data_IF_352242501955
#
_entry.id   IF_352242501955
#
_cell.length_a   1.000
_cell.length_b   1.000
_cell.length_c   1.000
_cell.angle_alpha   90.00
_cell.angle_beta   90.00
_cell.angle_gamma   90.00
#
_symmetry.space_group_name_H-M   'P 1'
#
loop_
_entity.id
_entity.type
_entity.pdbx_description
1 polymer ?
#
# COMPACT_ATOMS: atom_id res chain seq x y z
N UNK A 1 -43.41 -32.80 -53.31
CA UNK A 1 -41.68 -33.23 -52.85
C UNK A 1 -41.37 -31.72 -52.79
N UNK A 2 -41.63 -30.14 -52.61
CA UNK A 2 -40.74 -29.24 -52.21
C UNK A 2 -40.74 -27.99 -51.16
N UNK A 3 -41.82 -28.99 -50.36
CA UNK A 3 -42.01 -28.13 -48.94
C UNK A 3 -41.33 -28.88 -48.02
N UNK A 4 -40.76 -30.29 -47.91
CA UNK A 4 -40.39 -31.09 -47.02
C UNK A 4 -38.44 -30.55 -46.89
N UNK A 5 -38.65 -29.62 -47.85
CA UNK A 5 -36.92 -29.76 -47.86
C UNK A 5 -36.29 -28.19 -47.30
N UNK A 6 -37.45 -27.35 -47.68
CA UNK A 6 -37.51 -25.76 -46.64
C UNK A 6 -37.32 -25.52 -45.98
N UNK A 7 -38.31 -27.04 -44.57
CA UNK A 7 -38.22 -27.20 -43.46
C UNK A 7 -37.44 -27.58 -42.64
N UNK A 8 -36.55 -28.62 -43.41
CA UNK A 8 -34.99 -29.43 -43.05
C UNK A 8 -34.08 -28.56 -43.41
N UNK A 9 -33.94 -27.72 -43.97
CA UNK A 9 -33.10 -26.16 -43.90
C UNK A 9 -33.09 -25.36 -43.04
N UNK A 10 -34.23 -24.74 -42.85
CA UNK A 10 -34.73 -24.14 -41.42
C UNK A 10 -34.32 -24.94 -39.98
N UNK A 11 -34.85 -25.88 -40.22
CA UNK A 11 -34.46 -26.68 -38.45
C UNK A 11 -33.10 -26.90 -38.55
N UNK A 12 -32.37 -27.02 -39.67
CA UNK A 12 -30.68 -27.12 -39.76
C UNK A 12 -29.77 -25.50 -39.22
N UNK A 13 -30.68 -24.64 -39.78
CA UNK A 13 -30.07 -23.25 -39.38
C UNK A 13 -30.81 -22.99 -37.73
N UNK A 14 -31.74 -23.41 -37.16
CA UNK A 14 -31.97 -23.58 -35.61
C UNK A 14 -30.96 -24.43 -35.05
N UNK A 15 -30.78 -25.43 -35.57
CA UNK A 15 -29.65 -26.30 -34.28
C UNK A 15 -28.45 -25.73 -34.56
N UNK A 16 -28.17 -24.82 -35.58
CA UNK A 16 -26.52 -24.33 -35.69
C UNK A 16 -26.40 -22.99 -34.85
N UNK A 17 -27.88 -22.68 -34.37
CA UNK A 17 -28.07 -21.04 -33.41
C UNK A 17 -27.90 -21.88 -32.34
N UNK A 18 -27.97 -22.91 -31.70
CA UNK A 18 -28.53 -23.38 -30.41
C UNK A 18 -27.29 -23.92 -29.61
N UNK A 19 -26.58 -24.36 -30.30
CA UNK A 19 -24.65 -24.35 -29.71
C UNK A 19 -23.61 -23.61 -29.51
N UNK A 20 -23.61 -22.29 -29.19
CA UNK A 20 -22.70 -21.67 -28.36
C UNK A 20 -23.39 -20.97 -27.51
N UNK A 21 -23.84 -21.19 -26.50
CA UNK A 21 -24.67 -20.77 -25.08
C UNK A 21 -24.31 -21.94 -24.09
N UNK A 22 -23.56 -22.48 -24.42
CA UNK A 22 -22.97 -22.84 -23.01
C UNK A 22 -21.99 -21.72 -22.26
N UNK A 23 -22.61 -21.68 -21.08
CA UNK A 23 -22.09 -20.90 -19.93
C UNK A 23 -20.80 -20.88 -20.28
N UNK A 24 -20.03 -19.60 -20.36
CA UNK A 24 -18.76 -19.53 -20.39
C UNK A 24 -18.31 -19.09 -18.57
N UNK A 25 -18.99 -20.14 -17.53
CA UNK A 25 -19.04 -19.93 -15.78
C UNK A 25 -17.28 -21.03 -16.40
N UNK A 26 -16.50 -20.51 -16.64
CA UNK A 26 -15.04 -20.25 -16.68
C UNK A 26 -15.09 -20.36 -14.78
N UNK A 27 -14.83 -21.43 -14.05
CA UNK A 27 -14.70 -21.01 -12.55
C UNK A 27 -13.95 -19.57 -12.69
N UNK A 28 -14.84 -18.82 -12.17
CA UNK A 28 -13.52 -17.37 -11.67
C UNK A 28 -12.66 -18.01 -10.76
N UNK A 29 -11.69 -18.56 -10.96
CA UNK A 29 -10.56 -19.06 -9.82
C UNK A 29 -10.57 -17.63 -8.73
N UNK A 30 -11.35 -17.80 -8.01
CA UNK A 30 -10.72 -17.40 -6.87
C UNK A 30 -9.07 -16.85 -6.62
N UNK A 31 -8.44 -15.85 -7.28
CA UNK A 31 -7.28 -16.03 -6.65
C UNK A 31 -6.93 -15.93 -5.09
N UNK A 32 -7.60 -15.85 -3.69
CA UNK A 32 -7.29 -15.76 -3.00
C UNK A 32 -7.63 -17.15 -1.96
N UNK A 33 -6.25 -16.60 -1.25
CA UNK A 33 -6.18 -17.87 -0.27
C UNK A 33 -6.96 -17.83 1.13
N UNK A 34 -8.17 -19.08 0.90
CA UNK A 34 -9.31 -19.19 2.10
C UNK A 34 -8.57 -18.94 3.61
N UNK A 35 -7.32 -19.97 4.08
CA UNK A 35 -6.66 -20.28 5.33
C UNK A 35 -6.30 -18.96 5.55
N UNK A 36 -5.40 -17.99 4.56
CA UNK A 36 -5.25 -16.99 5.05
C UNK A 36 -5.98 -15.54 5.38
N UNK A 37 -7.09 -15.91 4.88
CA UNK A 37 -8.20 -14.75 5.18
C UNK A 37 -9.00 -14.74 6.64
N UNK A 38 -8.70 -16.31 6.90
CA UNK A 38 -9.43 -16.26 8.48
C UNK A 38 -8.13 -15.32 9.11
N UNK A 39 -6.81 -15.36 8.96
CA UNK A 39 -5.74 -14.20 9.76
C UNK A 39 -5.61 -12.42 9.64
N UNK A 40 -6.85 -12.30 9.00
CA UNK A 40 -7.46 -10.65 8.72
C UNK A 40 -6.31 -9.84 8.47
N UNK A 41 -5.37 -9.97 7.35
CA UNK A 41 -3.89 -9.45 7.55
C UNK A 41 -4.56 -8.10 6.93
N UNK A 42 -3.31 -6.82 7.35
CA UNK A 42 -3.69 -5.45 7.09
C UNK A 42 -2.06 -4.64 6.77
N UNK A 43 -2.11 -3.67 6.29
CA UNK A 43 -1.35 -2.81 6.19
C UNK A 43 -0.08 -2.68 7.40
N UNK A 44 -0.82 -3.53 8.80
CA UNK A 44 -0.12 -3.21 9.85
C UNK A 44 0.50 -4.85 10.18
N UNK A 45 0.42 -5.90 8.76
CA UNK A 45 0.85 -7.28 9.42
C UNK A 45 1.88 -7.19 9.02
N UNK A 46 3.57 -7.19 9.70
CA UNK A 46 4.71 -7.20 9.61
C UNK A 46 5.08 -8.87 8.69
N UNK A 47 4.34 -9.83 9.01
CA UNK A 47 4.48 -10.93 8.54
C UNK A 47 3.98 -11.11 6.93
N UNK A 48 3.44 -10.23 6.21
CA UNK A 48 3.20 -9.77 4.95
C UNK A 48 3.79 -8.42 4.23
N UNK A 49 3.97 -7.63 4.89
CA UNK A 49 4.23 -6.13 4.34
C UNK A 49 5.26 -5.51 5.43
N UNK A 50 5.93 -4.66 4.66
CA UNK A 50 6.97 -4.09 5.53
C UNK A 50 6.57 -2.79 6.42
N UNK A 51 6.38 -2.74 7.80
CA UNK A 51 5.89 -1.59 8.39
C UNK A 51 6.63 -0.51 8.28
N UNK A 52 5.66 1.21 8.46
CA UNK A 52 5.82 2.23 7.74
C UNK A 52 7.62 2.74 8.64
N UNK A 53 8.52 3.64 8.10
CA UNK A 53 9.32 3.91 9.01
C UNK A 53 9.12 4.25 10.28
N UNK A 54 8.04 4.70 10.36
CA UNK A 54 7.71 5.58 12.08
C UNK A 54 6.89 4.24 12.89
N UNK A 55 7.21 3.16 12.73
CA UNK A 55 6.76 2.01 12.64
C UNK A 55 8.01 0.71 13.22
N UNK A 56 7.78 -0.19 14.40
CA UNK A 56 8.18 -1.28 14.50
C UNK A 56 7.47 -2.90 14.43
N UNK A 57 8.00 -3.87 13.84
CA UNK A 57 7.13 -4.77 14.17
C UNK A 57 7.52 -5.58 15.53
N UNK A 58 6.65 -6.33 16.08
CA UNK A 58 6.27 -6.24 17.33
C UNK A 58 5.35 -7.69 17.20
N UNK A 59 5.68 -8.89 17.36
CA UNK A 59 4.43 -10.16 17.77
C UNK A 59 3.80 -10.14 16.05
N UNK A 60 4.29 -10.39 14.75
CA UNK A 60 3.33 -10.03 13.76
C UNK A 60 2.75 -8.58 13.12
N UNK A 61 2.81 -7.56 14.56
CA UNK A 61 2.18 -6.73 14.11
C UNK A 61 3.00 -5.16 14.18
N UNK A 62 2.79 -4.49 13.47
CA UNK A 62 3.50 -2.73 13.18
C UNK A 62 3.05 -1.95 14.42
N UNK A 63 3.68 -1.65 15.13
CA UNK A 63 3.62 -1.01 16.26
C UNK A 63 4.01 0.20 16.18
N UNK A 64 3.40 1.63 16.59
CA UNK A 64 3.94 2.81 16.02
C UNK A 64 5.53 3.21 17.21
N UNK A 65 6.27 3.54 16.50
CA UNK A 65 7.52 4.48 17.29
C UNK A 65 7.12 4.99 18.43
N UNK A 66 8.04 5.36 19.20
CA UNK A 66 8.74 6.68 19.63
C UNK A 66 9.26 7.99 19.14
N UNK A 67 8.84 9.23 18.88
CA UNK A 67 9.31 10.05 17.90
C UNK A 67 10.53 10.14 17.72
N UNK A 68 11.40 9.99 19.31
CA UNK A 68 12.65 10.06 19.30
C UNK A 68 13.64 9.02 18.97
N UNK A 69 12.64 7.86 18.46
CA UNK A 69 13.16 6.45 17.73
C UNK A 69 13.24 6.83 16.59
N UNK A 70 12.95 7.84 15.77
CA UNK A 70 13.60 8.18 14.40
C UNK A 70 14.29 8.74 14.14
N UNK A 71 14.88 8.34 12.98
CA UNK A 71 16.47 9.54 12.37
C UNK A 71 15.80 10.82 12.38
N UNK A 72 17.11 11.14 13.36
CA UNK A 72 17.38 12.65 13.02
C UNK A 72 17.38 13.74 11.75
N UNK A 73 17.93 13.09 10.91
CA UNK A 73 18.22 13.72 9.65
C UNK A 73 16.79 13.68 8.72
N UNK A 74 16.32 15.33 8.45
CA UNK A 74 15.16 15.54 7.61
C UNK A 74 15.05 17.12 7.43
N UNK A 75 13.92 17.36 7.42
CA UNK A 75 13.48 18.69 7.32
C UNK A 75 11.89 18.82 7.89
N UNK A 76 12.29 20.12 8.58
CA UNK A 76 11.43 20.47 9.74
C UNK A 76 9.66 20.16 8.88
N UNK A 77 8.90 19.69 9.86
CA UNK A 77 7.14 19.58 9.48
C UNK A 77 6.25 20.23 10.16
N UNK A 78 5.49 20.77 9.64
CA UNK A 78 4.13 21.14 10.39
C UNK A 78 2.61 20.02 10.56
N UNK A 79 2.10 20.15 11.81
CA UNK A 79 0.77 19.34 11.99
C UNK A 79 -0.63 20.20 11.83
N UNK A 80 -1.68 19.75 11.90
CA UNK A 80 -2.96 20.54 12.03
C UNK A 80 -2.90 21.05 12.95
N UNK A 81 -2.64 20.31 14.35
CA UNK A 81 -2.76 21.09 15.65
C UNK A 81 -1.49 22.25 15.77
N UNK A 82 -0.85 22.91 14.34
CA UNK A 82 -0.19 23.99 14.76
C UNK A 82 1.31 23.79 15.38
N UNK A 83 1.30 22.70 15.87
CA UNK A 83 2.77 22.39 16.16
C UNK A 83 3.83 22.12 14.83
N UNK A 84 5.25 22.58 14.45
CA UNK A 84 5.90 22.17 14.33
C UNK A 84 6.95 20.71 14.68
N UNK A 85 7.39 20.23 13.72
CA UNK A 85 8.28 18.70 13.98
C UNK A 85 9.73 18.82 13.66
N UNK A 86 10.73 18.34 14.42
CA UNK A 86 12.30 18.39 13.28
C UNK A 86 12.23 17.58 12.39
N UNK A 87 11.38 16.76 12.07
CA UNK A 87 11.24 15.40 11.03
C UNK A 87 10.32 14.98 10.95
N UNK A 88 9.82 15.03 9.48
CA UNK A 88 8.53 13.93 8.78
C UNK A 88 8.01 12.34 9.71
N UNK A 89 8.74 11.59 9.91
CA UNK A 89 9.03 10.35 11.12
C UNK A 89 8.73 10.95 11.99
N UNK A 90 9.12 12.27 13.08
CA UNK A 90 8.56 12.28 14.28
C UNK A 90 7.33 12.84 14.53
N UNK A 91 6.83 13.58 13.49
CA UNK A 91 5.26 13.91 12.87
C UNK A 91 3.97 12.22 13.02
N UNK A 92 4.65 11.76 12.10
CA UNK A 92 3.93 10.22 11.57
C UNK A 92 4.00 9.49 13.00
N UNK A 93 5.22 9.42 13.82
CA UNK A 93 5.34 8.69 14.79
C UNK A 93 4.33 9.24 16.07
N UNK A 94 4.11 10.23 16.33
CA UNK A 94 3.25 11.05 16.85
C UNK A 94 2.05 10.90 16.05
N UNK A 95 1.68 11.24 15.38
CA UNK A 95 0.14 10.78 14.34
C UNK A 95 -0.21 9.22 15.06
N UNK A 96 0.45 8.40 14.68
CA UNK A 96 0.19 6.69 14.98
C UNK A 96 0.12 6.69 16.59
N UNK A 97 0.32 7.36 17.48
CA UNK A 97 0.69 7.61 18.67
C UNK A 97 -0.80 8.33 19.32
N UNK A 98 -0.81 9.28 18.74
CA UNK A 98 -2.23 10.05 19.27
C UNK A 98 -3.23 10.81 17.53
N UNK A 99 -4.06 9.92 17.51
CA UNK A 99 -5.00 10.44 15.64
C UNK A 99 -5.63 11.35 15.82
N UNK A 100 -5.16 12.44 14.74
CA UNK A 100 -6.01 13.98 15.02
C UNK A 100 -4.31 14.65 14.81
N UNK A 101 -3.22 14.76 15.14
CA UNK A 101 -2.32 15.36 14.58
C UNK A 101 -2.06 15.00 13.16
N UNK A 102 -3.00 15.00 12.07
CA UNK A 102 -2.38 15.04 10.75
C UNK A 102 -1.24 15.63 10.37
N UNK A 103 -0.51 15.26 8.71
CA UNK A 103 0.68 16.31 8.42
C UNK A 103 -0.46 17.60 7.52
N UNK A 104 0.40 18.82 7.73
CA UNK A 104 -0.09 19.75 6.91
C UNK A 104 0.81 20.25 6.03
N UNK A 105 1.73 20.82 6.32
CA UNK A 105 2.63 20.92 5.23
C UNK A 105 3.77 20.76 5.96
N UNK A 106 4.89 21.27 4.72
CA UNK A 106 6.29 20.60 5.08
C UNK A 106 7.16 21.91 5.48
N UNK A 107 7.85 22.15 5.92
CA UNK A 107 8.71 23.47 6.50
C UNK A 107 8.05 24.06 8.03
N UNK A 108 8.04 24.99 7.91
CA UNK A 108 7.00 25.47 9.77
C UNK A 108 6.17 26.08 9.52
N UNK A 109 5.12 25.88 10.54
CA UNK A 109 4.00 26.16 10.63
C UNK A 109 3.77 27.48 10.14
N UNK A 110 3.05 28.01 9.42
CA UNK A 110 2.80 29.51 8.82
C UNK A 110 1.48 29.41 9.71
N UNK A 111 1.22 31.04 10.38
CA UNK A 111 -0.19 31.04 10.60
C UNK A 111 -1.56 31.66 9.71
N UNK A 112 -1.20 31.63 8.72
CA UNK A 112 -2.32 31.78 7.28
C UNK A 112 -2.61 31.01 6.33
N UNK A 113 -1.92 29.89 6.79
CA UNK A 113 -2.41 28.96 5.68
C UNK A 113 -3.13 27.55 6.60
N UNK A 114 -4.68 27.20 5.80
CA UNK A 114 -5.05 26.37 6.23
C UNK A 114 -5.35 25.31 4.81
N UNK A 115 -4.71 24.29 5.06
CA UNK A 115 -5.23 22.96 3.99
C UNK A 115 -6.84 22.80 4.33
N UNK A 116 -7.29 22.85 3.72
CA UNK A 116 -9.03 22.51 3.23
C UNK A 116 -9.75 21.25 2.39
N UNK A 117 -10.20 20.26 2.67
CA UNK A 117 -11.41 19.65 1.35
C UNK A 117 -12.14 19.33 1.69
N UNK A 118 -12.89 19.82 0.68
CA UNK A 118 -15.08 19.77 0.93
C UNK A 118 -15.20 18.58 -0.37
N UNK A 119 -16.65 18.21 0.14
CA UNK A 119 -17.31 17.85 -1.26
C UNK A 119 -18.35 18.79 -1.67
N UNK A 120 -18.52 19.13 -2.77
CA UNK A 120 -19.23 19.85 -3.86
C UNK A 120 -20.53 19.42 -4.15
N UNK A 121 -21.70 19.60 -4.76
CA UNK A 121 -22.37 18.97 -6.18
C UNK A 121 -22.90 17.52 -5.80
N UNK A 122 -23.10 17.06 -4.50
CA UNK A 122 -23.50 15.85 -4.09
C UNK A 122 -24.86 16.01 -3.48
N UNK A 123 -25.40 15.34 -3.47
CA UNK A 123 -26.47 14.95 -3.10
C UNK A 123 -26.90 14.93 -1.51
N UNK A 124 -25.41 14.15 -0.85
CA UNK A 124 -25.53 14.16 0.45
C UNK A 124 -24.31 14.02 0.46
N UNK A 125 -23.82 14.50 1.89
CA UNK A 125 -22.45 14.62 2.44
C UNK A 125 -21.63 14.19 2.35
N UNK A 126 -22.00 12.71 1.74
CA UNK A 126 -20.55 11.32 1.76
C UNK A 126 -20.39 11.33 0.23
N UNK A 127 -20.98 11.98 -0.70
CA UNK A 127 -20.60 12.21 -2.26
C UNK A 127 -20.70 13.64 -2.70
N UNK A 128 -19.77 13.80 -3.92
CA UNK A 128 -19.31 15.03 -4.74
C UNK A 128 -18.28 15.07 -5.23
N UNK A 129 -18.25 16.48 -6.17
CA UNK A 129 -17.00 16.87 -6.61
C UNK A 129 -15.96 16.99 -5.37
N UNK A 130 -14.42 16.51 -5.54
CA UNK A 130 -13.40 17.01 -4.48
C UNK A 130 -12.95 18.52 -4.71
N UNK A 131 -13.21 19.23 -4.01
CA UNK A 131 -12.30 21.08 -3.95
C UNK A 131 -11.44 20.47 -3.08
N UNK A 132 -10.26 21.30 -3.21
CA UNK A 132 -9.22 20.89 -2.42
C UNK A 132 -8.41 22.87 -2.18
N UNK A 133 -8.26 23.57 -0.93
CA UNK A 133 -7.70 24.46 -0.84
C UNK A 133 -6.23 24.21 -0.22
N UNK A 134 -4.88 24.26 -1.09
CA UNK A 134 -3.83 24.13 -1.44
C UNK A 134 -3.41 25.50 0.15
N UNK A 135 -2.18 25.23 1.21
CA UNK A 135 -1.81 26.19 2.17
C UNK A 135 -1.21 27.17 1.83
N UNK A 136 -0.64 27.26 0.39
CA UNK A 136 0.01 28.41 -0.48
C UNK A 136 -1.02 29.23 -1.46
N UNK A 137 -2.23 29.07 -1.43
CA UNK A 137 -3.03 28.82 -2.38
C UNK A 137 -4.45 29.60 -1.95
N UNK A 138 -4.66 30.83 -2.02
CA UNK A 138 -6.09 31.10 -1.54
C UNK A 138 -7.39 30.52 -2.67
N UNK A 139 -7.08 30.66 -3.72
CA UNK A 139 -8.07 29.68 -4.66
C UNK A 139 -8.78 28.14 -4.60
N UNK A 140 -9.34 27.94 -4.17
CA UNK A 140 -9.82 26.21 -4.15
C UNK A 140 -10.09 25.85 -5.61
N UNK A 141 -9.64 24.34 -5.75
CA UNK A 141 -9.85 23.83 -6.85
C UNK A 141 -9.72 22.41 -7.12
N UNK A 142 -10.40 22.21 -8.08
CA UNK A 142 -10.66 20.70 -8.24
C UNK A 142 -9.96 19.72 -8.58
N UNK A 143 -10.09 18.43 -8.60
CA UNK A 143 -9.25 17.38 -9.03
C UNK A 143 -9.72 16.91 -10.18
N UNK A 144 -8.72 16.45 -11.39
CA UNK A 144 -8.54 16.12 -12.39
C UNK A 144 -9.18 14.59 -12.48
N UNK A 145 -10.16 14.48 -13.49
CA UNK A 145 -10.57 12.87 -13.48
C UNK A 145 -9.74 12.28 -14.07
N UNK A 146 -9.19 12.44 -14.88
CA UNK A 146 -7.97 11.08 -15.43
C UNK A 146 -7.17 10.91 -14.81
N UNK A 147 -6.48 11.26 -13.88
CA UNK A 147 -5.10 10.68 -12.60
C UNK A 147 -6.10 10.60 -11.63
N UNK A 148 -7.38 10.28 -11.36
CA UNK A 148 -8.14 10.11 -9.76
C UNK A 148 -8.00 8.51 -10.31
N UNK A 149 -7.71 7.97 -8.83
CA UNK A 149 -7.72 6.50 -8.74
C UNK A 149 -8.46 6.11 -7.11
N UNK A 150 -8.98 5.09 -7.12
CA UNK A 150 -9.17 4.66 -5.81
C UNK A 150 -8.27 5.33 -4.67
N UNK A 151 -7.05 5.27 -5.08
CA UNK A 151 -5.85 5.35 -4.05
C UNK A 151 -6.29 6.78 -3.17
N UNK A 152 -6.27 7.94 -4.05
CA UNK A 152 -6.26 8.85 -3.47
C UNK A 152 -8.00 9.40 -2.99
N UNK A 153 -8.99 8.52 -3.31
CA UNK A 153 -10.31 8.66 -3.54
C UNK A 153 -10.00 8.35 -1.75
N UNK A 154 -9.55 7.23 -1.45
CA UNK A 154 -9.55 6.44 -0.38
C UNK A 154 -9.06 7.39 0.67
N UNK A 155 -7.92 7.71 0.91
CA UNK A 155 -7.12 8.71 1.13
C UNK A 155 -7.78 10.45 1.25
N UNK A 156 -8.68 10.76 0.37
CA UNK A 156 -9.16 11.83 0.50
C UNK A 156 -10.49 11.16 1.35
N UNK A 157 -11.49 10.78 1.74
CA UNK A 157 -12.89 9.80 2.65
C UNK A 157 -12.13 9.80 4.04
N UNK A 158 -10.86 9.27 4.12
CA UNK A 158 -10.54 9.18 5.35
C UNK A 158 -10.01 10.67 6.14
N UNK A 159 -9.42 11.76 4.82
CA UNK A 159 -9.41 12.79 5.35
C UNK A 159 -10.79 13.84 6.30
N UNK A 160 -11.60 13.43 5.09
CA UNK A 160 -13.38 13.77 5.46
C UNK A 160 -14.11 13.07 6.43
N UNK A 161 -13.31 11.80 7.20
CA UNK A 161 -13.68 11.09 8.31
C UNK A 161 -14.63 10.17 8.38
N UNK A 162 -14.69 9.56 6.80
CA UNK A 162 -14.92 8.35 6.19
C UNK A 162 -14.21 7.43 6.41
N UNK A 163 -13.51 6.53 7.39
CA UNK A 163 -12.81 5.78 7.94
C UNK A 163 -12.80 4.39 7.18
N UNK A 164 -13.90 4.14 6.67
CA UNK A 164 -13.56 2.80 5.74
C UNK A 164 -13.08 3.28 4.00
N UNK A 165 -12.61 4.40 3.88
CA UNK A 165 -12.59 5.14 2.78
C UNK A 165 -13.50 5.01 1.66
N UNK A 166 -13.37 5.50 0.08
CA UNK A 166 -14.37 5.56 -0.92
C UNK A 166 -15.09 4.50 -1.51
N UNK A 167 -16.04 4.59 -2.04
CA UNK A 167 -16.82 3.16 -2.30
C UNK A 167 -16.82 2.96 -3.73
N UNK A 168 -17.29 4.43 -4.75
CA UNK A 168 -17.05 4.62 -6.01
C UNK A 168 -16.36 5.90 -6.08
N UNK A 169 -16.04 6.09 -7.17
CA UNK A 169 -15.44 7.21 -7.91
C UNK A 169 -15.26 7.42 -9.32
N UNK A 170 -16.74 6.45 -9.64
CA UNK A 170 -16.95 6.63 -11.45
C UNK A 170 -18.29 7.07 -11.27
N UNK A 171 -18.51 7.41 -10.52
CA UNK A 171 -20.35 9.17 -10.27
C UNK A 171 -20.15 9.92 -10.68
N UNK A 172 -20.54 10.47 -11.75
CA UNK A 172 -20.52 11.84 -12.44
C UNK A 172 -21.55 12.80 -11.58
N UNK A 173 -21.19 13.87 -11.64
CA UNK A 173 -21.84 15.43 -10.82
C UNK A 173 -22.33 15.88 -11.69
N UNK A 174 -23.19 16.44 -12.32
CA UNK A 174 -23.18 17.66 -12.96
C UNK A 174 -22.94 18.89 -12.26
N UNK A 175 -22.27 19.96 -12.95
CA UNK A 175 -21.92 21.13 -12.84
C UNK A 175 -22.45 21.68 -13.41
N UNK A 176 -23.16 23.02 -12.71
CA UNK A 176 -24.17 24.31 -13.19
C UNK A 176 -23.30 24.84 -14.86
N UNK A 177 -24.15 24.88 -15.67
CA UNK A 177 -23.27 25.54 -16.74
C UNK A 177 -22.13 27.14 -16.82
N UNK A 178 -22.87 27.58 -15.40
CA UNK A 178 -22.21 28.82 -15.75
C UNK A 178 -20.73 28.72 -14.83
N UNK A 179 -20.32 27.65 -13.86
CA UNK A 179 -18.70 27.53 -13.62
C UNK A 179 -18.24 26.65 -14.77
N UNK A 180 -18.79 26.03 -15.71
CA UNK A 180 -18.10 25.26 -16.84
C UNK A 180 -16.79 26.39 -17.97
N UNK A 181 -16.71 27.70 -17.93
CA UNK A 181 -15.62 28.43 -17.70
C UNK A 181 -14.73 28.39 -17.48
N UNK A 182 -14.63 27.96 -15.76
CA UNK A 182 -13.76 28.19 -15.11
C UNK A 182 -13.03 26.91 -14.40
N UNK A 183 -13.57 25.90 -15.52
CA UNK A 183 -12.89 24.44 -15.57
C UNK A 183 -11.56 24.35 -16.59
N UNK A 184 -10.88 25.15 -16.90
CA UNK A 184 -9.30 25.13 -17.85
C UNK A 184 -8.16 24.68 -17.06
N UNK A 185 -9.03 24.42 -15.52
CA UNK A 185 -7.31 24.25 -14.49
C UNK A 185 -7.74 23.20 -13.75
N UNK A 186 -7.02 22.07 -13.01
CA UNK A 186 -7.66 21.13 -12.33
C UNK A 186 -6.59 20.60 -11.85
N UNK A 187 -6.39 20.19 -10.52
CA UNK A 187 -5.25 19.73 -9.44
C UNK A 187 -4.99 18.01 -9.66
N UNK A 188 -3.86 17.52 -10.38
CA UNK A 188 -3.44 15.88 -10.71
C UNK A 188 -2.83 15.89 -9.56
N UNK A 189 -3.75 14.72 -8.53
CA UNK A 189 -2.87 14.56 -7.31
C UNK A 189 -2.41 12.88 -7.46
N UNK A 190 -1.31 12.60 -6.84
CA UNK A 190 -1.15 11.36 -6.54
C UNK A 190 -0.60 10.77 -4.75
N UNK A 191 -0.99 9.70 -5.15
CA UNK A 191 -1.12 9.29 -3.37
C UNK A 191 -0.55 7.69 -3.59
N UNK A 192 -0.02 6.85 -2.06
CA UNK A 192 0.81 5.73 -2.24
C UNK A 192 -0.70 5.32 -1.86
N UNK A 193 -1.72 5.45 -1.07
CA UNK A 193 -3.12 5.14 -1.10
C UNK A 193 -2.96 4.25 0.51
N UNK A 194 -1.99 4.84 1.29
CA UNK A 194 -1.87 4.65 2.99
C UNK A 194 -1.89 6.10 3.86
N UNK A 195 -1.58 7.12 3.38
CA UNK A 195 -1.83 8.50 3.54
C UNK A 195 -3.18 8.66 4.84
N UNK A 196 -3.08 9.55 5.66
CA UNK A 196 -3.89 9.94 6.45
C UNK A 196 -4.51 10.85 6.03
N UNK A 197 -4.11 12.17 5.20
CA UNK A 197 -4.63 13.41 4.42
C UNK A 197 -4.18 13.63 3.14
N UNK A 198 -4.96 14.41 2.41
CA UNK A 198 -4.02 14.28 1.09
C UNK A 198 -3.76 15.64 0.85
N UNK A 199 -2.90 16.24 2.29
CA UNK A 199 -1.92 17.12 2.48
C UNK A 199 -0.24 16.56 2.32
N UNK A 200 -0.57 15.35 2.25
CA UNK A 200 0.76 14.22 2.57
C UNK A 200 1.04 14.08 0.67
N UNK A 201 0.20 14.05 0.03
CA UNK A 201 0.49 13.66 -1.13
C UNK A 201 1.02 14.30 -2.28
N UNK A 202 1.25 14.56 -3.35
CA UNK A 202 1.75 15.77 -4.66
C UNK A 202 0.82 16.14 -5.18
N UNK A 203 0.70 17.21 -5.54
CA UNK A 203 -0.17 18.25 -6.33
C UNK A 203 0.85 18.68 -7.41
N UNK A 204 0.08 18.27 -8.49
CA UNK A 204 0.09 18.97 -10.28
C UNK A 204 -0.93 19.88 -10.91
N UNK A 205 -0.47 21.05 -11.03
CA UNK A 205 -1.13 21.66 -11.96
C UNK A 205 -1.55 21.13 -13.13
N UNK A 206 -3.17 20.84 -14.05
CA UNK A 206 -2.77 20.29 -15.27
C UNK A 206 -4.03 20.61 -15.63
N UNK A 207 -4.21 20.91 -17.32
CA UNK A 207 -5.25 21.66 -17.79
C UNK A 207 -6.13 20.41 -17.85
N UNK A 208 -7.17 20.31 -17.79
CA UNK A 208 -8.58 19.13 -17.88
C UNK A 208 -9.55 19.76 -17.96
N UNK A 209 -10.46 18.89 -19.08
CA UNK A 209 -12.50 19.54 -19.07
C UNK A 209 -12.82 18.61 -18.38
N UNK A 210 -12.63 17.95 -17.23
CA UNK A 210 -13.47 16.94 -16.46
C UNK A 210 -12.70 16.73 -14.93
N UNK A 211 -13.52 16.69 -14.11
CA UNK A 211 -13.41 16.88 -12.36
C UNK A 211 -13.74 15.85 -12.10
N UNK A 212 -12.85 14.93 -10.97
CA UNK A 212 -13.11 13.85 -10.47
C UNK A 212 -14.53 14.07 -9.22
N UNK A 213 -15.13 13.18 -9.29
CA UNK A 213 -16.46 12.72 -8.23
C UNK A 213 -15.62 11.68 -7.29
N UNK A 214 -16.61 11.89 -5.80
CA UNK A 214 -15.83 10.46 -5.01
C UNK A 214 -17.45 10.13 -4.26
N UNK A 215 -17.59 9.11 -3.80
CA UNK A 215 -18.54 8.78 -3.11
C UNK A 215 -17.71 7.90 -2.02
N UNK A 216 -17.96 8.52 -0.56
CA UNK A 216 -17.38 7.66 0.14
C UNK A 216 -18.64 7.01 0.99
N UNK A 217 -17.64 5.93 1.55
CA UNK A 217 -18.37 4.26 1.88
C UNK A 217 -19.19 5.15 3.26
N UNK A 218 -20.28 4.44 3.35
CA UNK A 218 -21.50 4.26 4.41
C UNK A 218 -22.28 2.94 4.60
N UNK A 219 -23.01 2.83 5.80
CA UNK A 219 -23.37 1.51 6.39
C UNK A 219 -24.79 1.37 5.32
N UNK A 220 -25.21 2.70 4.81
CA UNK A 220 -26.04 2.50 3.84
C UNK A 220 -25.81 2.26 2.26
N UNK A 221 -24.55 2.30 2.24
CA UNK A 221 -24.37 1.87 0.62
C UNK A 221 -24.12 -0.08 0.31
N UNK A 222 -24.45 -0.59 0.78
CA UNK A 222 -24.20 -2.30 0.78
C UNK A 222 -25.33 -2.56 -0.24
N UNK A 223 -25.07 -2.49 -1.52
CA UNK A 223 -25.88 -4.05 -2.57
C UNK A 223 -25.31 -5.12 -2.43
N UNK A 224 -25.92 -5.72 -2.12
CA UNK A 224 -26.19 -7.04 -2.11
C UNK A 224 -25.75 -7.99 -3.02
N UNK A 225 -24.69 -7.98 -3.46
CA UNK A 225 -24.18 -8.69 -5.24
C UNK A 225 -23.77 -9.80 -4.31
N UNK A 226 -23.96 -10.76 -5.18
CA UNK A 226 -23.51 -12.18 -4.86
C UNK A 226 -21.79 -12.46 -4.57
N UNK A 227 -21.48 -11.74 -5.05
CA UNK A 227 -19.67 -11.75 -5.63
C UNK A 227 -18.72 -10.54 -4.86
N UNK A 228 -19.02 -10.35 -3.84
CA UNK A 228 -18.66 -9.04 -2.44
C UNK A 228 -17.47 -9.90 -1.62
N UNK A 229 -16.26 -9.48 -1.43
CA UNK A 229 -15.46 -9.72 -0.43
C UNK A 229 -15.34 -8.62 0.17
N UNK A 230 -15.23 -9.28 1.10
CA UNK A 230 -15.06 -7.89 2.66
C UNK A 230 -13.88 -7.84 3.14
N UNK A 231 -13.47 -6.07 3.13
CA UNK A 231 -12.18 -5.93 4.16
C UNK A 231 -12.01 -6.15 5.36
N UNK A 232 -11.13 -6.16 5.65
CA UNK A 232 -10.44 -6.23 7.25
C UNK A 232 -11.52 -4.53 7.74
N UNK A 233 -11.61 -3.60 7.37
CA UNK A 233 -12.47 -2.36 7.52
C UNK A 233 -13.73 -2.70 7.80
N UNK A 234 -14.10 -3.36 7.15
CA UNK A 234 -15.73 -4.05 6.63
C UNK A 234 -16.47 -3.24 5.98
N UNK A 235 -15.23 -2.59 4.71
CA UNK A 235 -15.61 -1.91 3.51
C UNK A 235 -16.22 -3.32 2.39
N UNK A 236 -17.35 -3.75 1.84
CA UNK A 236 -17.59 -4.65 0.66
C UNK A 236 -16.79 -4.13 -0.51
N UNK A 237 -16.29 -4.58 -1.29
CA UNK A 237 -16.01 -4.20 -2.72
C UNK A 237 -16.13 -5.75 -3.26
N UNK A 238 -16.37 -5.44 -4.80
CA UNK A 238 -16.64 -6.63 -5.68
C UNK A 238 -15.37 -7.33 -5.76
N UNK A 239 -15.78 -8.77 -5.60
CA UNK A 239 -14.47 -9.72 -5.67
C UNK A 239 -13.36 -9.49 -7.28
N UNK A 240 -13.69 -8.99 -8.16
CA UNK A 240 -12.80 -8.76 -8.99
C UNK A 240 -12.02 -7.66 -8.88
N UNK A 241 -12.44 -6.92 -7.64
CA UNK A 241 -10.94 -6.16 -7.28
C UNK A 241 -10.53 -6.70 -6.61
N UNK A 242 -10.17 -7.64 -5.79
CA UNK A 242 -9.00 -8.33 -4.82
C UNK A 242 -7.60 -9.13 -5.55
N UNK A 243 -6.66 -8.93 -5.11
CA UNK A 243 -5.22 -9.13 -5.99
C UNK A 243 -5.08 -8.61 -7.46
N UNK A 244 -5.43 -6.70 -7.58
CA UNK A 244 -5.65 -6.62 -8.84
C UNK A 244 -4.47 -5.88 -8.43
N UNK A 245 -3.58 -5.69 -7.33
CA UNK A 245 -2.23 -4.88 -6.97
C UNK A 245 -2.61 -3.52 -7.09
N UNK A 246 -4.14 -3.10 -6.50
CA UNK A 246 -4.66 -2.04 -6.00
C UNK A 246 -5.35 -1.89 -4.93
N UNK A 247 -4.89 -1.18 -3.51
CA UNK A 247 -5.71 -1.47 -2.63
C UNK A 247 -6.90 -0.69 -2.56
N UNK A 248 -7.58 -1.25 -2.86
CA UNK A 248 -9.25 -0.78 -3.05
C UNK A 248 -9.96 -0.90 -1.25
N UNK A 249 -9.23 -1.89 -0.55
CA UNK A 249 -9.52 -1.83 0.83
C UNK A 249 -9.75 -0.52 1.42
N UNK A 250 -8.31 0.26 1.48
CA UNK A 250 -7.48 1.06 1.85
C UNK A 250 -6.66 0.36 2.94
N UNK A 251 -6.81 -0.41 3.53
CA UNK A 251 -6.39 -0.97 4.77
C UNK A 251 -5.08 -2.30 4.10
N UNK A 252 -5.15 -2.38 2.71
CA UNK A 252 -4.46 -3.62 1.93
C UNK A 252 -5.16 -5.28 2.22
N UNK A 253 -6.23 -5.06 2.97
CA UNK A 253 -7.01 -6.57 3.00
C UNK A 253 -7.36 -7.59 1.68
N UNK A 254 -7.45 -6.96 1.01
CA UNK A 254 -7.55 -7.02 -0.45
C UNK A 254 -6.77 -7.65 -1.33
N UNK A 255 -5.43 -7.58 -1.16
CA UNK A 255 -3.79 -7.55 -1.63
C UNK A 255 -2.76 -8.51 -0.77
N UNK A 256 -2.97 -8.67 0.18
CA UNK A 256 -2.50 -9.25 1.05
C UNK A 256 -2.18 -11.30 1.32
N UNK A 257 -3.53 -11.60 0.51
CA UNK A 257 -3.78 -13.13 0.47
C UNK A 257 -4.01 -13.40 -0.55
N UNK A 258 -2.85 -13.60 -1.07
CA UNK A 258 -3.34 -13.93 -2.85
C UNK A 258 -2.32 -14.90 -3.20
N UNK A 259 -3.19 -15.58 -4.17
CA UNK A 259 -2.50 -17.40 -4.99
C UNK A 259 -1.77 -16.62 -6.29
N UNK A 260 -1.98 -15.28 -6.64
CA UNK A 260 -1.74 -15.08 -7.85
C UNK A 260 -2.57 -13.52 -8.06
N UNK A 261 -2.35 -12.69 -9.16
CA UNK A 261 -2.96 -11.48 -9.55
C UNK A 261 -3.50 -11.25 -10.76
N UNK A 262 -4.87 -10.82 -10.44
CA UNK A 262 -4.95 -10.34 -11.63
C UNK A 262 -4.37 -8.92 -12.37
N UNK A 263 -4.66 -9.04 -13.81
CA UNK A 263 -3.93 -8.09 -14.84
C UNK A 263 -2.65 -7.99 -14.87
N UNK A 264 -1.64 -6.53 -14.90
CA UNK A 264 -0.49 -6.83 -15.15
C UNK A 264 0.58 -6.62 -13.81
N UNK A 265 -0.03 -6.82 -12.51
CA UNK A 265 0.30 -6.37 -10.90
C UNK A 265 1.26 -7.83 -10.67
N UNK A 266 2.03 -7.55 -9.93
CA UNK A 266 3.11 -7.95 -9.46
C UNK A 266 3.19 -8.86 -8.66
N UNK A 267 3.26 -10.43 -8.25
CA UNK A 267 2.83 -11.55 -7.66
C UNK A 267 4.22 -11.76 -6.59
N UNK A 268 4.63 -11.42 -5.23
CA UNK A 268 5.20 -11.57 -4.33
C UNK A 268 4.77 -12.60 -4.14
N UNK A 269 6.31 -13.59 -3.77
CA UNK A 269 5.98 -15.30 -3.34
C UNK A 269 5.60 -14.76 -1.28
N UNK A 270 5.36 -13.99 -0.91
CA UNK A 270 4.71 -14.03 0.10
C UNK A 270 3.26 -14.25 -0.04
N UNK A 271 3.02 -14.12 -1.33
CA UNK A 271 1.31 -14.26 -1.68
C UNK A 271 0.72 -13.11 -1.17
N UNK A 272 1.53 -11.73 -1.82
CA UNK A 272 0.69 -10.32 -2.13
C UNK A 272 1.08 -10.02 -3.13
N UNK A 273 0.31 -9.17 -4.01
CA UNK A 273 -0.25 -8.36 -4.96
C UNK A 273 0.61 -6.74 -5.07
N UNK A 274 1.29 -6.43 -5.95
CA UNK A 274 1.95 -5.00 -6.03
C UNK A 274 1.35 -4.32 -7.14
N UNK A 275 1.79 -3.31 -7.17
CA UNK A 275 1.24 -2.75 -8.94
C UNK A 275 2.68 -2.55 -9.52
N UNK A 276 2.83 -2.63 -10.55
CA UNK A 276 3.52 -2.91 -11.65
C UNK A 276 4.08 -1.74 -11.63
N UNK A 277 4.45 -1.03 -11.12
CA UNK A 277 5.02 0.35 -11.07
C UNK A 277 5.73 0.39 -9.97
N UNK A 278 6.12 -0.52 -8.96
CA UNK A 278 6.75 -1.02 -8.01
C UNK A 278 7.95 -1.64 -8.48
N UNK A 279 8.16 -2.53 -9.29
CA UNK A 279 9.08 -3.18 -9.61
C UNK A 279 9.88 -2.41 -10.02
N UNK A 280 10.71 -2.13 -9.67
CA UNK A 280 12.70 -1.80 -9.85
C UNK A 280 12.02 -0.16 -9.30
N UNK A 281 11.21 0.05 -8.76
CA UNK A 281 11.33 1.33 -7.99
C UNK A 281 12.23 2.54 -6.92
N UNK A 282 13.09 1.10 -6.55
CA UNK A 282 14.98 1.70 -5.38
C UNK A 282 14.14 1.47 -4.31
N UNK A 283 12.54 1.14 -3.99
CA UNK A 283 12.31 0.10 -2.57
C UNK A 283 11.57 -1.02 -2.65
N UNK A 284 11.73 -1.53 -1.72
CA UNK A 284 11.80 -3.30 -1.58
C UNK A 284 10.29 -3.45 -0.71
N UNK A 285 9.62 -3.74 -1.79
CA UNK A 285 8.17 -3.31 -1.02
C UNK A 285 7.69 -4.96 -0.68
N UNK A 286 7.87 -6.28 -1.55
CA UNK A 286 7.99 -7.57 -1.17
C UNK A 286 9.04 -7.73 0.02
N UNK A 287 8.12 -8.40 0.85
CA UNK A 287 9.19 -8.90 2.37
C UNK A 287 10.57 -9.65 1.54
N UNK A 288 10.28 -10.66 0.43
CA UNK A 288 11.09 -11.74 0.05
C UNK A 288 12.36 -10.73 -1.04
N UNK A 289 11.89 -9.31 -1.13
CA UNK A 289 12.72 -8.87 -2.00
C UNK A 289 12.97 -9.04 -3.52
N UNK A 290 12.33 -9.88 -4.43
CA UNK A 290 12.07 -9.98 -5.51
C UNK A 290 11.97 -9.02 -6.29
N UNK A 291 10.98 -7.92 -6.06
CA UNK A 291 10.68 -6.85 -7.09
C UNK A 291 11.98 -6.33 -7.61
N UNK A 292 12.97 -6.14 -6.53
CA UNK A 292 13.61 -5.07 -6.55
C UNK A 292 14.68 -5.84 -7.46
N UNK A 293 14.84 -7.41 -7.90
CA UNK A 293 15.99 -8.17 -8.03
C UNK A 293 16.09 -7.69 -10.23
N UNK A 294 17.48 -7.78 -10.18
CA UNK A 294 17.40 -7.76 -11.61
C UNK A 294 16.89 -6.55 -12.71
N UNK A 295 16.96 -5.45 -11.53
CA UNK A 295 16.46 -4.42 -12.53
C UNK A 295 17.96 -3.35 -13.46
N UNK A 296 17.33 -3.41 -14.39
CA UNK A 296 18.19 -2.36 -15.23
C UNK A 296 18.31 -0.64 -14.50
N UNK A 297 19.24 0.05 -14.49
CA UNK A 297 18.92 0.99 -14.15
C UNK A 297 18.23 1.71 -15.22
N UNK A 298 17.47 2.83 -14.64
CA UNK A 298 16.32 3.79 -14.91
C UNK A 298 16.84 5.06 -14.74
N UNK A 299 16.52 5.73 -15.92
CA UNK A 299 16.74 7.56 -14.97
C UNK A 299 15.69 7.75 -14.48
N UNK A 300 15.62 8.31 -13.55
CA UNK A 300 14.30 9.01 -12.91
C UNK A 300 13.78 10.50 -13.93
N UNK A 301 12.93 10.41 -13.69
CA UNK A 301 12.32 11.86 -14.66
C UNK A 301 11.65 12.78 -13.37
N UNK A 302 13.00 13.52 -13.54
CA UNK A 302 12.46 15.08 -13.03
C UNK A 302 10.75 15.84 -12.89
N UNK A 303 9.80 15.42 -12.30
CA UNK A 303 8.43 16.16 -12.49
C UNK A 303 8.21 17.20 -11.51
N UNK A 304 7.96 18.42 -11.99
CA UNK A 304 7.88 19.88 -10.73
C UNK A 304 6.61 19.99 -9.80
N UNK A 305 6.66 19.31 -8.84
CA UNK A 305 5.51 19.64 -7.79
C UNK A 305 4.98 20.59 -7.77
N UNK A 306 3.49 21.18 -6.97
CA UNK A 306 3.37 22.53 -6.10
C UNK A 306 3.81 21.97 -4.46
N UNK A 307 3.68 20.83 -4.35
CA UNK A 307 3.90 20.32 -3.13
C UNK A 307 5.11 19.29 -2.89
N UNK A 308 5.85 19.43 -1.71
CA UNK A 308 6.70 18.44 -1.16
C UNK A 308 5.93 17.45 -1.24
N UNK A 309 7.03 16.15 -2.03
CA UNK A 309 6.53 14.75 -1.96
C UNK A 309 7.13 14.11 -0.78
N UNK A 310 6.09 13.73 -0.34
CA UNK A 310 5.95 13.02 1.46
C UNK A 310 6.33 11.71 1.02
N UNK A 311 5.63 11.07 0.08
CA UNK A 311 6.34 9.90 -0.28
C UNK A 311 7.87 9.75 -0.64
N UNK A 312 8.16 10.55 -1.57
CA UNK A 312 9.74 10.52 -1.47
C UNK A 312 10.70 10.57 -0.44
N UNK A 313 10.18 11.38 0.52
CA UNK A 313 10.93 11.37 1.77
C UNK A 313 10.61 10.49 2.60
N UNK A 314 9.55 9.86 2.76
CA UNK A 314 9.35 8.23 3.57
C UNK A 314 10.02 7.36 3.42
N UNK A 315 9.97 7.45 1.58
CA UNK A 315 11.34 6.30 1.16
C UNK A 315 12.89 6.81 1.82
N UNK A 316 13.09 8.10 1.60
CA UNK A 316 14.60 8.79 2.23
C UNK A 316 14.66 7.97 3.39
N UNK A 317 13.95 8.14 4.16
CA UNK A 317 13.83 7.73 5.60
C UNK A 317 13.84 6.17 6.06
N UNK A 318 13.25 5.45 5.19
CA UNK A 318 13.40 3.71 5.09
C UNK A 318 14.73 3.25 4.54
N UNK A 319 15.49 3.97 3.72
CA UNK A 319 16.70 3.98 3.29
C UNK A 319 18.30 4.26 5.00
N UNK A 320 17.50 5.56 5.73
CA UNK A 320 18.45 5.83 6.58
C UNK A 320 18.14 4.83 8.11
N UNK A 321 17.17 3.66 7.73
CA UNK A 321 16.90 2.66 8.83
C UNK A 321 18.15 1.64 8.83
N UNK A 322 19.11 1.49 9.81
CA UNK A 322 20.10 0.48 10.43
C UNK A 322 19.83 -0.72 9.62
N UNK A 323 20.62 -0.99 8.47
CA UNK A 323 20.50 -2.26 7.54
C UNK A 323 21.31 -3.29 8.18
N UNK A 324 20.67 -4.45 8.66
CA UNK A 324 21.38 -5.84 9.34
C UNK A 324 22.29 -6.21 7.97
N UNK A 325 23.27 -6.51 8.50
CA UNK A 325 24.24 -7.18 7.79
C UNK A 325 24.14 -8.87 7.93
N UNK A 326 23.52 -9.87 7.25
CA UNK A 326 23.08 -10.70 7.49
C UNK A 326 23.19 -11.67 6.29
N UNK A 327 23.68 -13.17 6.13
CA UNK A 327 24.11 -14.44 5.32
C UNK A 327 24.94 -13.39 4.02
N UNK A 328 25.69 -12.31 4.64
CA UNK A 328 26.29 -11.59 3.56
C UNK A 328 27.56 -12.52 2.90
N UNK A 329 27.48 -12.97 1.53
CA UNK A 329 28.80 -13.06 0.68
C UNK A 329 29.70 -12.45 0.59
N UNK A 330 30.66 -11.53 1.54
CA UNK A 330 31.82 -10.73 1.38
C UNK A 330 33.04 -11.80 0.94
N UNK A 331 33.00 -11.45 -0.27
CA UNK A 331 34.23 -12.00 -0.46
C UNK A 331 35.33 -10.75 0.10
N UNK A 332 35.74 -10.77 1.74
CA UNK A 332 36.89 -10.25 1.97
C UNK A 332 38.01 -11.45 1.50
N UNK A 333 38.57 -10.77 0.71
CA UNK A 333 40.06 -11.61 0.92
C UNK A 333 40.61 -11.14 2.30
N UNK A 334 41.00 -12.50 2.82
CA UNK A 334 41.34 -12.79 4.24
C UNK A 334 42.46 -12.29 3.31
N UNK A 335 43.23 -11.46 4.16
CA UNK A 335 45.07 -11.52 4.53
C UNK A 335 45.16 -12.50 5.34
N UNK A 336 45.72 -13.57 4.26
CA UNK A 336 46.31 -14.83 4.96
C UNK A 336 47.86 -14.42 5.76
N UNK A 337 46.94 -13.80 7.40
CA UNK A 337 48.36 -14.11 8.47
C UNK A 337 49.01 -15.52 8.17
N UNK A 338 50.09 -16.17 7.48
CA UNK A 338 50.72 -17.21 7.27
C UNK A 338 50.60 -17.45 8.34
N UNK A 339 49.72 -18.46 8.95
CA UNK A 339 50.12 -19.73 10.04
C UNK A 339 50.80 -20.67 9.30
N UNK A 340 52.11 -21.19 9.71
CA UNK A 340 52.80 -21.91 9.34
C UNK A 340 51.90 -23.45 9.80
N UNK A 341 51.63 -24.31 8.65
CA UNK A 341 50.87 -25.69 8.92
C UNK A 341 49.50 -25.27 9.44
N UNK A 342 48.81 -25.25 8.19
CA UNK A 342 47.10 -25.91 8.22
C UNK A 342 46.62 -26.11 6.77
N UNK A 343 45.99 -26.82 6.75
CA UNK A 343 45.62 -27.21 4.77
C UNK A 343 44.54 -25.63 4.64
N UNK A 344 44.03 -25.70 3.53
CA UNK A 344 43.51 -24.43 3.82
C UNK A 344 41.33 -24.55 3.49
N UNK A 345 40.98 -24.13 4.32
CA UNK A 345 39.52 -24.44 4.12
C UNK A 345 39.31 -23.64 2.99
N UNK A 346 38.25 -24.59 1.81
CA UNK A 346 37.74 -23.91 1.59
C UNK A 346 36.57 -23.42 1.36
N UNK A 347 35.70 -22.44 1.84
CA UNK A 347 34.72 -21.52 1.89
C UNK A 347 32.99 -22.61 1.45
N UNK A 348 32.73 -23.46 1.84
CA UNK A 348 31.56 -24.14 0.80
C UNK A 348 30.46 -23.40 1.53
N UNK A 349 29.67 -23.41 0.36
CA UNK A 349 28.36 -23.02 -0.05
C UNK A 349 27.08 -23.08 1.23
N UNK A 350 27.50 -23.12 2.61
CA UNK A 350 26.70 -23.14 3.65
C UNK A 350 26.96 -22.58 4.95
N UNK A 351 26.88 -21.58 4.97
CA UNK A 351 27.10 -20.72 6.33
C UNK A 351 25.64 -20.86 7.32
N UNK A 352 24.75 -22.20 7.55
CA UNK A 352 23.28 -22.68 8.06
C UNK A 352 23.63 -23.84 8.27
N UNK A 353 25.24 -24.35 8.91
CA UNK A 353 25.16 -25.76 9.47
C UNK A 353 26.22 -25.29 10.46
N UNK A 354 25.92 -24.78 11.95
CA UNK A 354 26.73 -24.74 12.94
C UNK A 354 26.77 -26.09 13.04
N UNK A 355 27.80 -26.61 12.70
CA UNK A 355 27.99 -28.54 13.35
C UNK A 355 27.37 -28.50 14.49
N UNK A 356 26.17 -29.34 15.04
CA UNK A 356 25.33 -29.94 15.71
C UNK A 356 26.62 -31.46 16.14
N UNK A 357 27.83 -31.68 16.28
CA UNK A 357 28.67 -32.81 16.62
C UNK A 357 29.43 -32.44 17.08
N UNK A 358 29.06 -31.65 18.49
CA UNK A 358 30.26 -31.75 19.63
C UNK A 358 29.09 -32.13 20.86
N UNK A 359 28.11 -32.60 20.33
CA UNK A 359 26.97 -33.27 21.09
C UNK A 359 26.57 -34.35 21.07
N UNK A 360 27.15 -35.23 20.91
CA UNK A 360 26.99 -36.82 20.43
C UNK A 360 28.23 -37.65 21.23
N UNK A 361 28.75 -36.90 21.77
CA UNK A 361 30.35 -37.12 22.44
C UNK A 361 30.20 -37.53 24.65
N UNK A 362 29.18 -36.46 24.79
CA UNK A 362 29.31 -36.39 26.52
C UNK A 362 28.50 -36.43 27.09
N UNK A 363 27.57 -37.36 26.49
CA UNK A 363 26.52 -38.24 27.75
C UNK A 363 26.66 -39.13 28.01
N UNK A 364 27.94 -39.59 28.88
CA UNK A 364 28.36 -40.33 30.22
C UNK A 364 29.57 -39.80 30.92
N UNK A 365 29.23 -38.71 31.77
CA UNK A 365 29.70 -38.34 32.78
C UNK A 365 29.07 -36.99 33.13
N UNK A 366 28.95 -37.29 35.11
CA UNK A 366 28.34 -36.20 36.04
C UNK A 366 27.11 -36.33 36.16
N UNK A 367 26.45 -36.98 36.86
CA UNK A 367 25.46 -36.53 37.33
C UNK A 367 26.23 -36.24 38.98
N UNK A 368 25.22 -34.67 39.45
CA UNK A 368 25.76 -34.25 40.67
C UNK A 368 25.60 -32.70 40.69
N UNK A 369 24.86 -32.00 41.47
CA UNK A 369 25.15 -30.54 41.93
C UNK A 369 23.99 -29.91 40.86
N UNK A 370 22.41 -29.29 41.18
CA UNK A 370 22.30 -28.87 41.71
C UNK A 370 22.58 -27.04 41.93
N UNK A 371 21.39 -26.61 42.27
CA UNK A 371 21.53 -25.23 42.46
C UNK A 371 21.71 -24.20 41.50
N UNK A 372 20.26 -23.97 40.82
CA UNK A 372 20.03 -22.03 41.02
C UNK A 372 18.36 -21.89 41.02
N UNK A 373 17.96 -21.99 41.80
CA UNK A 373 16.30 -21.68 41.66
C UNK A 373 16.28 -20.78 43.14
N UNK A 374 15.95 -19.62 42.85
CA UNK A 374 14.35 -18.55 43.58
C UNK A 374 15.05 -17.55 44.97
N UNK A 375 14.79 -16.36 44.79
CA UNK A 375 14.44 -15.34 45.91
C UNK A 375 15.70 -14.51 46.22
N UNK A 376 16.00 -13.47 45.81
CA UNK A 376 15.99 -11.94 46.76
C UNK A 376 14.77 -11.49 47.09
N UNK A 377 14.47 -11.57 48.09
CA UNK A 377 13.11 -10.20 48.61
C UNK A 377 13.98 -10.53 50.08
N UNK A 378 14.04 -8.85 50.18
CA UNK A 378 14.58 -8.38 51.39
C UNK A 378 15.41 -7.36 51.65
#
# INVERSE_FOLDING_TARGET
MKLVHVILLHLCFCLSFCKLSSLSNTPQVSLLDEKCLTERYTHLSCNKVFCQPWQKCIDGTCTCKLPYQCPKDGTSVCSTNGRSYPTYCQQKSFECLRPGAKFLNNGTCTAEGQFSISLNYGNTTSEGIVEVKLIHQDKKMFICKKSWSILEANVACVDLGFQQGAFDIQKTFEVPEDQHKNLTECLQVHCRGLETSLAECTFTKRRAKSVAGVVCYTENTVSAASDSFHCVNGKQIPQKRTCNGINDCGDQSDELCCTGCHGKSFFCKSGVCIPNKYKCNGEVDCITGEDENGCQAVAQEETEYLTANMDAERKRIKSLLPKLFCGVTNNVLSRRKRVVGGKAAVMEKKIKHILLDIFKGLYKAYSILELCHIINKE
#
